data_IF_758197964894
#
_entry.id   IF_758197964894
#
_cell.length_a   1.000
_cell.length_b   1.000
_cell.length_c   1.000
_cell.angle_alpha   90.00
_cell.angle_beta   90.00
_cell.angle_gamma   90.00
#
_symmetry.space_group_name_H-M   'P 1'
#
loop_
_entity.id
_entity.type
_entity.pdbx_description
1 polymer ?
#
# COMPACT_ATOMS: atom_id res chain seq x y z
N UNK A 1 1.80 -9.20 15.66
CA UNK A 1 1.65 -9.54 14.40
C UNK A 1 0.96 -7.91 13.79
N UNK A 2 0.65 -7.25 14.15
CA UNK A 2 0.34 -5.75 13.78
C UNK A 2 1.24 -4.68 13.67
N UNK A 3 1.92 -4.75 14.83
CA UNK A 3 3.15 -3.87 15.49
C UNK A 3 4.32 -4.49 14.34
N UNK A 4 4.73 -5.55 13.95
CA UNK A 4 5.54 -6.38 13.27
C UNK A 4 5.22 -5.98 11.95
N UNK A 5 4.13 -5.97 11.44
CA UNK A 5 3.53 -5.26 10.25
C UNK A 5 3.83 -3.79 10.10
N UNK A 6 3.45 -3.05 11.00
CA UNK A 6 3.30 -1.90 10.91
C UNK A 6 5.07 -1.27 10.78
N UNK A 7 5.60 -1.97 11.95
CA UNK A 7 7.68 -2.01 11.80
C UNK A 7 8.71 -2.06 10.22
N UNK A 8 7.68 -3.62 9.61
CA UNK A 8 8.53 -3.71 8.47
C UNK A 8 7.99 -3.12 7.50
N UNK A 9 6.87 -1.95 7.10
CA UNK A 9 6.07 -1.64 6.13
C UNK A 9 5.73 -0.15 6.27
N UNK A 10 6.38 0.35 7.42
CA UNK A 10 6.34 1.99 7.84
C UNK A 10 4.73 2.35 7.89
N UNK A 11 3.56 1.40 8.34
CA UNK A 11 2.33 1.40 8.63
C UNK A 11 1.81 2.03 10.18
N UNK A 12 0.39 2.50 10.23
CA UNK A 12 -0.13 2.41 11.78
C UNK A 12 -1.48 2.23 11.56
N UNK A 13 -1.29 0.05 11.14
CA UNK A 13 -2.55 -0.48 11.14
C UNK A 13 -3.23 -0.72 12.69
N UNK A 14 -4.64 -0.30 12.99
CA UNK A 14 -4.61 -0.56 14.96
C UNK A 14 -5.93 -2.00 14.05
N UNK A 15 -6.31 -2.34 13.63
CA UNK A 15 -6.79 -3.60 13.08
C UNK A 15 -6.70 -4.40 12.34
N UNK A 16 -6.59 -5.83 12.18
CA UNK A 16 -6.52 -6.53 10.75
C UNK A 16 -7.10 -6.47 10.09
N UNK A 17 -8.51 -5.97 9.72
CA UNK A 17 -9.09 -5.75 8.93
C UNK A 17 -8.45 -4.73 8.10
N UNK A 18 -7.71 -4.12 8.38
CA UNK A 18 -7.11 -3.06 7.21
C UNK A 18 -6.29 -3.68 6.55
N UNK A 19 -5.54 -5.06 6.52
CA UNK A 19 -4.93 -6.23 5.54
C UNK A 19 -5.90 -6.46 4.57
N UNK A 20 -7.34 -6.22 4.63
CA UNK A 20 -8.19 -6.42 3.89
C UNK A 20 -7.93 -6.31 2.20
N UNK A 21 -7.40 -4.95 2.12
CA UNK A 21 -6.68 -4.10 0.83
C UNK A 21 -6.21 -5.36 -0.02
N UNK A 22 -5.93 -6.00 0.57
CA UNK A 22 -4.13 -7.30 -0.04
C UNK A 22 -2.66 -6.38 -0.33
N UNK A 23 -2.68 -5.32 -0.26
CA UNK A 23 -2.01 -4.35 -0.73
C UNK A 23 -0.49 -4.64 0.58
N UNK A 24 -1.02 -4.53 1.74
CA UNK A 24 0.15 -5.04 2.49
C UNK A 24 1.02 -6.35 2.10
N UNK A 25 -0.25 -7.60 2.00
CA UNK A 25 0.66 -8.92 1.53
C UNK A 25 1.58 -8.28 0.37
N UNK A 26 1.23 -7.71 -0.95
CA UNK A 26 1.77 -7.25 -2.22
C UNK A 26 3.22 -6.88 -1.67
N UNK A 27 3.40 -6.08 -0.25
CA UNK A 27 4.08 -5.39 -0.28
C UNK A 27 5.68 -6.87 0.76
N UNK A 28 4.88 -6.81 1.91
CA UNK A 28 5.78 -8.18 2.37
C UNK A 28 6.03 -9.47 1.47
N UNK A 29 5.74 -9.48 0.53
CA UNK A 29 5.62 -10.87 -0.85
C UNK A 29 6.91 -10.30 -1.58
N UNK A 30 7.10 -8.49 -1.68
CA UNK A 30 8.27 -7.91 -2.49
C UNK A 30 9.30 -7.86 -1.43
N UNK A 31 9.10 -7.61 -0.61
CA UNK A 31 10.40 -8.05 0.64
C UNK A 31 11.36 -9.40 0.67
N UNK A 32 10.51 -10.42 0.54
CA UNK A 32 10.85 -11.43 0.11
C UNK A 32 10.95 -11.72 -1.24
N UNK A 33 10.84 -11.48 -2.60
CA UNK A 33 11.32 -11.36 -3.76
C UNK A 33 11.38 -10.02 -4.36
N UNK A 34 12.53 -9.39 -4.11
CA UNK A 34 12.71 -7.46 -4.70
C UNK A 34 12.76 -7.84 -5.99
N UNK A 35 11.37 -7.38 -6.71
CA UNK A 35 11.51 -7.11 -8.39
C UNK A 35 10.41 -8.00 -9.36
N UNK A 36 10.19 -9.05 -7.96
CA UNK A 36 9.14 -10.29 -9.18
C UNK A 36 7.88 -9.83 -8.78
N UNK A 37 7.09 -9.04 -7.47
CA UNK A 37 5.83 -8.01 -7.39
C UNK A 37 5.97 -7.45 -8.10
N UNK A 38 4.51 -6.98 -9.01
CA UNK A 38 4.17 -6.41 -9.57
C UNK A 38 3.92 -4.77 -9.32
N UNK A 39 4.45 -4.21 -8.38
CA UNK A 39 4.47 -3.20 -7.27
C UNK A 39 3.73 -1.92 -8.01
N UNK A 40 3.78 -1.59 -9.47
CA UNK A 40 3.29 -0.68 -10.21
C UNK A 40 1.67 -0.95 -10.46
N UNK A 41 1.23 -1.91 -9.69
CA UNK A 41 0.06 -2.55 -10.67
C UNK A 41 -0.70 -2.69 -8.73
N UNK A 42 -0.15 -2.32 -7.77
CA UNK A 42 -0.65 -2.41 -6.57
C UNK A 42 -1.33 -0.71 -6.59
N UNK A 43 -2.52 -1.40 -5.73
CA UNK A 43 -3.53 -0.15 -4.94
C UNK A 43 -3.38 0.24 -3.80
N UNK A 44 -2.57 0.63 -2.85
CA UNK A 44 -2.34 1.36 -1.65
C UNK A 44 -2.95 2.10 -0.98
N UNK A 45 -4.17 2.62 -1.87
CA UNK A 45 -5.22 3.40 -1.45
C UNK A 45 -6.57 3.11 -1.27
N UNK A 46 -6.89 1.76 -2.11
CA UNK A 46 -7.59 1.19 -2.25
C UNK A 46 -8.87 0.80 -1.30
N UNK A 47 -10.40 1.14 -1.36
CA UNK A 47 -11.43 1.56 -0.48
C UNK A 47 -12.54 0.71 -0.90
N UNK A 48 -12.39 -0.06 -1.97
CA UNK A 48 -13.53 -0.44 -2.51
C UNK A 48 -12.97 -2.03 -2.47
N UNK A 49 -14.22 -3.14 -2.95
CA UNK A 49 -14.04 -5.05 -3.04
C UNK A 49 -13.41 -4.76 -4.53
N UNK A 50 -13.50 -4.33 -5.17
CA UNK A 50 -13.33 -4.38 -6.41
C UNK A 50 -11.80 -4.08 -6.81
N UNK A 51 -11.31 -2.91 -6.23
CA UNK A 51 -9.88 -2.83 -6.04
C UNK A 51 -9.06 -3.69 -5.24
N UNK A 52 -9.59 -4.22 -4.03
CA UNK A 52 -8.90 -5.58 -3.10
C UNK A 52 -8.46 -6.22 -4.28
N UNK A 53 -9.50 -7.05 -5.15
CA UNK A 53 -9.30 -8.04 -6.17
C UNK A 53 -8.30 -7.83 -7.01
N UNK A 54 -7.80 -6.39 -7.49
CA UNK A 54 -6.65 -6.08 -8.70
C UNK A 54 -5.60 -6.28 -7.31
N UNK A 55 -5.41 -5.98 -6.56
CA UNK A 55 -3.91 -6.24 -5.32
C UNK A 55 -3.90 -7.95 -5.01
N UNK A 56 -5.27 -8.79 -4.71
CA UNK A 56 -5.11 -9.97 -4.63
C UNK A 56 -5.05 -10.71 -6.35
N UNK A 57 -5.00 -10.34 -7.29
CA UNK A 57 -4.42 -10.65 -8.91
C UNK A 57 -2.93 -10.55 -8.89
N UNK A 58 -2.48 -9.20 -7.99
CA UNK A 58 -1.15 -9.32 -8.56
C UNK A 58 -0.34 -10.00 -7.23
N UNK A 59 -0.65 -10.95 -6.21
CA UNK A 59 -0.22 -11.28 -4.78
C UNK A 59 -0.39 -13.08 -5.67
N UNK A 60 -1.54 -13.29 -6.47
CA UNK A 60 -1.58 -14.40 -6.65
C UNK A 60 -1.02 -15.12 -7.85
N UNK A 61 -0.60 -14.29 -8.77
CA UNK A 61 0.31 -14.11 -10.14
C UNK A 61 2.34 -14.46 -9.47
N UNK A 62 2.18 -13.71 -8.08
CA UNK A 62 3.34 -13.60 -7.44
C UNK A 62 3.68 -15.51 -7.65
N UNK A 63 2.46 -15.48 -6.48
CA UNK A 63 2.43 -17.42 -5.69
C UNK A 63 2.61 -18.31 -6.86
N UNK A 64 1.68 -18.35 -7.99
CA UNK A 64 1.98 -18.90 -9.04
C UNK A 64 3.11 -19.08 -9.53
N UNK A 65 4.06 -17.97 -9.57
CA UNK A 65 5.28 -18.00 -10.79
C UNK A 65 6.17 -18.45 -9.16
N UNK A 66 5.94 -17.99 -8.23
CA UNK A 66 7.24 -18.78 -7.14
C UNK A 66 6.46 -20.28 -6.54
N UNK A 67 5.54 -20.96 -7.49
CA UNK A 67 4.99 -21.94 -6.79
C UNK A 67 4.70 -22.30 -5.63
N UNK A 68 4.21 -21.14 -4.67
CA UNK A 68 3.40 -21.19 -3.73
C UNK A 68 1.74 -21.71 -3.58
N UNK A 69 2.01 -22.65 -2.53
CA UNK A 69 0.57 -23.64 -2.88
C UNK A 69 -0.54 -23.18 -1.69
N UNK A 70 -0.37 -21.93 -1.23
CA UNK A 70 -1.29 -21.36 -0.31
C UNK A 70 -2.69 -21.08 -1.01
N UNK A 71 -3.68 -21.59 -0.88
CA UNK A 71 -4.98 -21.12 -1.08
C UNK A 71 -5.19 -19.95 -0.58
N UNK A 72 -5.95 -18.59 -1.46
CA UNK A 72 -5.94 -17.18 -0.94
C UNK A 72 -7.41 -17.54 -1.46
N UNK A 73 -8.61 -17.23 -0.25
CA UNK A 73 -10.16 -17.48 -0.33
C UNK A 73 -10.11 -15.38 -0.22
N UNK A 74 -9.89 -15.04 -1.68
CA UNK A 74 -10.00 -13.70 -1.98
C UNK A 74 -11.45 -13.16 -1.61
N UNK A 75 -12.50 -14.18 -2.32
CA UNK A 75 -13.89 -13.29 -1.86
C UNK A 75 -14.25 -13.15 0.13
N UNK A 76 -13.37 -14.09 0.60
CA UNK A 76 -13.68 -13.79 2.15
C UNK A 76 -12.76 -12.88 3.00
N UNK A 77 -11.51 -12.45 2.10
CA UNK A 77 -10.49 -11.36 2.50
C UNK A 77 -10.69 -10.08 2.33
N UNK A 78 -11.74 -10.12 1.36
CA UNK A 78 -12.07 -9.01 0.74
C UNK A 78 -13.09 -8.23 1.34
N UNK A 79 -14.42 -9.04 2.21
CA UNK A 79 -15.14 -8.81 3.28
C UNK A 79 -14.66 -7.75 4.22
N UNK A 80 -13.46 -8.21 4.62
CA UNK A 80 -12.59 -7.52 5.76
C UNK A 80 -13.31 -8.79 7.12
N UNK A 81 -13.45 -9.61 7.08
CA UNK A 81 -13.57 -10.60 8.03
C UNK A 81 -12.46 -10.88 9.02
N UNK A 82 -12.37 -10.19 10.16
CA UNK A 82 -11.07 -10.82 11.08
C UNK A 82 -10.78 -12.07 11.29
N UNK A 83 -11.56 -12.85 11.20
CA UNK A 83 -10.94 -14.20 11.51
C UNK A 83 -10.02 -14.36 9.91
N UNK A 84 -10.93 -14.39 8.83
CA UNK A 84 -9.50 -14.70 7.46
C UNK A 84 -8.55 -13.84 7.65
N UNK A 85 -8.80 -12.45 7.42
CA UNK A 85 -7.84 -11.90 7.92
C UNK A 85 -6.61 -12.10 8.51
N UNK A 86 -6.86 -12.10 9.42
CA UNK A 86 -5.89 -12.82 10.78
C UNK A 86 -5.30 -14.05 10.26
N UNK A 87 -5.71 -15.24 9.50
CA UNK A 87 -5.38 -16.57 9.33
C UNK A 87 -4.32 -16.03 8.32
N UNK A 88 -4.61 -15.09 7.44
CA UNK A 88 -4.02 -14.81 5.69
C UNK A 88 -2.54 -14.41 6.39
N UNK A 89 -3.30 -13.18 7.23
CA UNK A 89 -1.52 -12.26 8.14
C UNK A 89 -0.99 -13.56 8.97
N UNK A 90 -1.05 -14.47 9.21
CA UNK A 90 -0.60 -15.41 10.32
C UNK A 90 0.71 -16.06 9.14
N UNK A 91 -0.36 -16.43 8.02
CA UNK A 91 0.58 -17.37 7.07
C UNK A 91 1.53 -16.25 6.61
N UNK A 92 0.98 -15.39 6.49
CA UNK A 92 2.48 -14.86 5.46
C UNK A 92 2.97 -14.15 5.83
N UNK A 93 3.34 -14.28 7.26
CA UNK A 93 3.91 -13.99 8.57
C UNK A 93 5.21 -15.03 8.26
N UNK A 94 4.37 -16.36 8.81
CA UNK A 94 5.24 -17.68 8.87
C UNK A 94 5.88 -17.71 7.90
N UNK A 95 5.94 -17.34 6.61
CA UNK A 95 5.99 -17.37 5.34
C UNK A 95 7.62 -16.65 5.16
N UNK A 96 7.08 -15.12 5.72
CA UNK A 96 8.42 -14.25 5.44
C UNK A 96 9.31 -14.71 6.20
N UNK A 97 9.19 -15.32 7.63
CA UNK A 97 10.38 -15.80 8.49
C UNK A 97 10.87 -16.38 8.08
N UNK A 98 10.43 -17.72 7.36
CA UNK A 98 11.19 -18.79 7.01
C UNK A 98 12.33 -18.64 5.47
N UNK A 99 11.47 -17.44 4.58
CA UNK A 99 12.08 -16.69 3.43
C UNK A 99 12.92 -15.98 3.13
N UNK A 100 12.64 -14.42 4.47
CA UNK A 100 13.12 -13.46 4.28
C UNK A 100 14.53 -13.43 4.50
N UNK A 101 15.75 -13.25 3.67
CA UNK A 101 17.37 -13.52 3.97
C UNK A 101 17.88 -12.46 4.32
N UNK A 102 17.18 -11.95 5.17
CA UNK A 102 17.63 -10.60 6.36
C UNK A 102 18.00 -9.04 5.14
N UNK A 103 17.72 -9.15 4.10
CA UNK A 103 18.47 -7.98 3.11
C UNK A 103 17.82 -6.69 3.97
N UNK A 104 17.83 -5.62 3.84
CA UNK A 104 17.36 -4.29 3.80
C UNK A 104 16.22 -3.74 3.15
N UNK A 105 15.38 -3.21 3.63
CA UNK A 105 14.18 -3.68 2.98
C UNK A 105 13.65 -2.20 3.00
N UNK A 106 13.46 -0.84 2.38
CA UNK A 106 12.68 0.58 2.11
C UNK A 106 11.34 0.57 1.53
N UNK A 107 10.70 -0.04 2.35
CA UNK A 107 9.29 0.04 2.55
C UNK A 107 8.13 1.21 1.70
N UNK A 108 8.41 2.48 1.87
CA UNK A 108 8.45 3.66 1.45
C UNK A 108 8.97 3.86 0.19
N UNK A 109 10.45 3.88 -0.16
CA UNK A 109 10.38 3.60 -1.79
C UNK A 109 9.73 2.54 -2.34
N UNK A 110 9.92 1.29 -2.27
CA UNK A 110 9.11 0.39 -2.87
C UNK A 110 7.65 0.78 -3.20
N UNK A 111 6.85 1.55 -2.33
CA UNK A 111 5.43 2.54 -2.96
C UNK A 111 6.04 3.12 -3.89
N UNK A 112 7.05 4.06 -3.91
CA UNK A 112 7.05 5.40 -4.80
C UNK A 112 7.13 6.59 -3.60
N UNK A 113 7.09 6.68 -2.31
CA UNK A 113 6.36 7.78 -1.38
C UNK A 113 5.17 7.05 -1.30
N UNK A 114 3.96 6.39 -1.64
CA UNK A 114 2.25 6.60 -1.26
C UNK A 114 2.33 5.89 -0.01
N UNK A 115 1.50 5.86 0.44
CA UNK A 115 1.23 6.21 2.03
C UNK A 115 -0.14 4.85 1.73
N UNK A 116 -0.34 3.65 2.81
CA UNK A 116 -1.62 2.87 2.54
C UNK A 116 -3.13 4.09 2.89
N UNK A 117 -4.12 3.77 2.36
CA UNK A 117 -5.70 4.35 3.09
C UNK A 117 -5.69 3.52 4.12
N UNK A 118 -5.78 4.38 4.82
CA UNK A 118 -6.11 4.46 6.93
C UNK A 118 -7.45 3.93 6.48
N UNK A 119 -8.32 2.70 6.29
CA UNK A 119 -9.82 2.33 6.47
C UNK A 119 -10.08 2.60 7.80
N UNK A 120 -10.37 4.06 7.91
CA UNK A 120 -10.97 4.32 9.25
C UNK A 120 -10.00 5.76 10.15
N UNK A 121 -10.87 6.73 9.07
CA UNK A 121 -11.13 8.08 9.63
C UNK A 121 -11.33 9.21 8.27
N UNK A 122 -13.14 10.11 8.54
CA UNK A 122 -12.76 11.01 7.86
C UNK A 122 -11.95 11.82 8.00
N UNK A 123 -10.93 11.92 7.20
CA UNK A 123 -10.27 12.95 6.79
C UNK A 123 -10.87 14.29 6.08
N UNK A 124 -11.19 14.85 6.38
CA UNK A 124 -11.62 16.44 6.15
C UNK A 124 -10.57 17.18 5.78
N UNK A 125 -9.80 16.51 4.66
CA UNK A 125 -8.74 17.54 3.68
C UNK A 125 -8.94 18.56 3.01
N UNK A 126 -9.51 20.03 3.98
CA UNK A 126 -9.80 21.43 3.96
C UNK A 126 -8.53 21.41 2.59
N UNK A 127 -8.53 22.00 1.50
CA UNK A 127 -8.17 22.49 0.22
C UNK A 127 -6.31 22.84 0.52
N UNK A 128 -6.04 22.91 0.11
CA UNK A 128 -4.35 23.30 0.33
C UNK A 128 -4.18 23.36 -1.43
N UNK A 129 -4.80 24.16 -2.49
CA UNK A 129 -4.12 24.46 -3.79
C UNK A 129 -2.76 25.42 -3.57
N UNK A 130 -1.66 25.26 -4.42
CA UNK A 130 -1.20 26.38 -4.74
C UNK A 130 -1.17 27.10 -5.94
N UNK A 131 -1.99 28.35 -5.69
CA UNK A 131 -1.96 29.38 -6.78
C UNK A 131 -1.59 29.47 -7.00
N UNK A 132 -0.77 29.51 -8.53
CA UNK A 132 0.45 29.97 -9.52
C UNK A 132 0.56 31.86 -9.02
N UNK A 133 1.92 31.74 -8.70
CA UNK A 133 2.62 33.41 -9.37
C UNK A 133 2.45 33.99 -10.51
N UNK A 134 1.80 34.91 -10.69
CA UNK A 134 1.90 35.66 -11.53
C UNK A 134 3.48 36.50 -11.82
N UNK A 135 4.13 36.51 -13.28
CA UNK A 135 5.27 37.14 -13.78
C UNK A 135 4.59 38.27 -14.69
N UNK A 136 5.16 39.46 -13.91
CA UNK A 136 5.39 40.82 -14.26
C UNK A 136 5.15 41.33 -16.07
N UNK A 137 4.33 42.49 -15.77
CA UNK A 137 4.37 43.51 -16.97
C UNK A 137 4.46 44.80 -17.04
N UNK A 138 5.37 45.60 -17.28
CA UNK A 138 5.26 47.45 -17.11
C UNK A 138 4.21 47.94 -17.54
N UNK A 139 4.20 49.27 -16.91
CA UNK A 139 3.85 50.62 -17.59
C UNK A 139 4.33 51.91 -16.76
N UNK A 140 5.54 52.07 -17.63
CA UNK A 140 5.94 54.26 -17.64
C UNK A 140 6.28 55.00 -16.81
N UNK A 141 6.94 55.77 -16.14
CA UNK A 141 7.29 56.53 -15.86
C UNK A 141 6.31 58.39 -16.89
N UNK A 142 5.67 59.27 -16.29
CA UNK A 142 5.26 59.90 -16.78
C UNK A 142 6.17 61.57 -16.01
N UNK A 143 6.81 62.63 -16.52
CA UNK A 143 7.48 63.96 -15.54
C UNK A 143 6.76 64.47 -16.63
N UNK A 144 6.72 65.92 -16.26
CA UNK A 144 6.86 66.91 -16.70
C UNK A 144 6.00 68.00 -17.15
N UNK A 145 4.58 68.78 -16.43
CA UNK A 145 5.25 69.96 -16.40
C UNK A 145 4.31 70.87 -15.28
#
# INVERSE_FOLDING_TARGET
>A
LLSWLNELLDLNYTKVEQCANGAAYCQIMDACFPGEVAMKKVLFDAKHEHDFVKNYKVLQTLFDKKQITKHIEVTKLCKAKPLDNLEMLQWIKRYFDMHYGGNEYNAVERRGGLSFASTGAKENNATNKPAAAPKTASVKAGAVR
#
